data_IF_052663303822
#
_entry.id   IF_052663303822
#
_cell.length_a   1.000
_cell.length_b   1.000
_cell.length_c   1.000
_cell.angle_alpha   90.00
_cell.angle_beta   90.00
_cell.angle_gamma   90.00
#
_symmetry.space_group_name_H-M   'P 1'
#
loop_
_entity.id
_entity.type
_entity.pdbx_description
1 polymer ?
#
# COMPACT_ATOMS: atom_id res chain seq x y z
N UNK A 1 -52.77 -45.54 12.55
CA UNK A 1 -52.81 -44.21 12.31
C UNK A 1 -51.30 -43.53 13.21
N UNK A 2 -51.02 -44.24 13.77
CA UNK A 2 -49.52 -43.95 14.60
C UNK A 2 -48.53 -44.23 14.10
N UNK A 3 -48.60 -44.89 13.28
CA UNK A 3 -46.98 -45.55 12.59
C UNK A 3 -46.56 -44.38 11.36
N UNK A 4 -47.75 -43.89 10.43
CA UNK A 4 -47.67 -43.12 9.39
C UNK A 4 -47.22 -41.64 9.87
N UNK A 5 -47.39 -41.12 11.23
CA UNK A 5 -47.38 -40.02 11.55
C UNK A 5 -45.50 -40.18 11.92
N UNK A 6 -45.01 -41.27 11.93
CA UNK A 6 -43.86 -41.73 12.91
C UNK A 6 -43.06 -41.31 11.25
N UNK A 7 -43.14 -42.07 10.41
CA UNK A 7 -42.68 -42.07 9.11
C UNK A 7 -42.17 -40.56 8.64
N UNK A 8 -43.34 -39.66 8.77
CA UNK A 8 -43.54 -38.15 7.90
C UNK A 8 -42.73 -38.01 8.76
N UNK A 9 -42.89 -37.73 9.77
CA UNK A 9 -41.69 -37.11 11.40
C UNK A 9 -39.90 -37.42 10.58
N UNK A 10 -39.65 -38.69 10.60
CA UNK A 10 -38.42 -38.68 10.22
C UNK A 10 -38.09 -38.40 8.77
N UNK A 11 -38.70 -38.51 7.98
CA UNK A 11 -38.56 -38.11 5.88
C UNK A 11 -38.12 -36.76 6.42
N UNK A 12 -39.01 -35.74 7.31
CA UNK A 12 -38.84 -34.37 7.26
C UNK A 12 -37.44 -33.83 8.17
N UNK A 13 -36.99 -34.48 9.38
CA UNK A 13 -36.23 -34.51 9.83
C UNK A 13 -34.55 -34.93 8.78
N UNK A 14 -34.81 -35.91 7.75
CA UNK A 14 -33.98 -36.00 7.27
C UNK A 14 -33.53 -35.48 6.09
N UNK A 15 -34.67 -34.60 5.70
CA UNK A 15 -35.20 -33.55 4.31
C UNK A 15 -33.90 -32.26 5.04
N UNK A 16 -34.56 -31.68 6.07
CA UNK A 16 -33.50 -30.45 6.70
C UNK A 16 -32.51 -30.80 7.21
N UNK A 17 -31.88 -32.13 7.30
CA UNK A 17 -30.22 -32.32 8.03
C UNK A 17 -29.73 -32.03 6.37
N UNK A 18 -30.08 -32.94 5.33
CA UNK A 18 -29.73 -32.27 3.97
C UNK A 18 -29.12 -31.12 3.63
N UNK A 19 -30.24 -29.99 3.45
CA UNK A 19 -30.15 -28.48 3.76
C UNK A 19 -29.27 -28.15 4.16
N UNK A 20 -28.89 -28.47 5.28
CA UNK A 20 -28.07 -27.94 6.25
C UNK A 20 -26.22 -28.21 5.79
N UNK A 21 -25.91 -29.29 4.92
CA UNK A 21 -24.82 -29.52 4.37
C UNK A 21 -24.09 -29.41 3.40
N UNK A 22 -24.48 -28.49 2.77
CA UNK A 22 -24.23 -27.36 1.74
C UNK A 22 -23.47 -25.91 2.08
N UNK A 23 -23.59 -25.93 3.62
CA UNK A 23 -22.24 -24.72 3.13
C UNK A 23 -21.29 -24.76 2.90
N UNK A 24 -20.76 -24.89 1.58
CA UNK A 24 -19.33 -24.75 0.86
C UNK A 24 -18.95 -23.50 1.38
N UNK A 25 -17.70 -24.08 2.32
CA UNK A 25 -16.77 -23.44 2.89
C UNK A 25 -16.18 -22.48 1.87
N UNK A 26 -16.48 -21.08 1.82
CA UNK A 26 -15.92 -20.11 1.07
C UNK A 26 -14.67 -19.87 1.35
N UNK A 27 -13.96 -20.14 0.17
CA UNK A 27 -12.53 -19.71 -0.21
C UNK A 27 -12.13 -18.64 0.68
N UNK A 28 -10.74 -19.18 1.53
CA UNK A 28 -9.97 -17.76 2.20
C UNK A 28 -9.68 -16.95 1.56
N UNK A 29 -9.77 -15.82 1.56
CA UNK A 29 -9.58 -14.59 0.84
C UNK A 29 -7.79 -14.38 0.99
N UNK A 30 -7.31 -14.49 0.03
CA UNK A 30 -5.51 -13.83 0.53
C UNK A 30 -5.70 -12.45 0.38
N UNK A 31 -5.31 -11.59 1.57
CA UNK A 31 -5.17 -10.70 1.65
C UNK A 31 -3.88 -9.98 1.41
N UNK A 32 -3.84 -9.15 0.60
CA UNK A 32 -2.50 -8.26 -0.11
C UNK A 32 -2.60 -6.53 0.71
N UNK A 33 -1.91 -6.17 1.81
CA UNK A 33 -1.47 -4.91 2.32
C UNK A 33 -0.55 -4.18 1.85
N UNK A 34 -0.33 -2.52 1.76
CA UNK A 34 1.18 -1.98 2.02
C UNK A 34 0.47 -0.67 0.70
N UNK A 35 1.63 -0.85 0.23
CA UNK A 35 2.24 0.74 -0.60
C UNK A 35 1.09 0.42 -2.01
N UNK A 36 1.16 1.78 -2.04
CA UNK A 36 0.16 2.61 -2.74
C UNK A 36 0.50 2.64 -4.22
N UNK A 37 1.93 2.61 -4.07
CA UNK A 37 2.94 2.70 -5.39
C UNK A 37 2.43 1.28 -6.12
N UNK A 38 2.56 0.23 -5.66
CA UNK A 38 2.35 -1.06 -5.66
C UNK A 38 0.72 -1.96 -6.04
N UNK A 39 -0.09 -0.74 -5.30
CA UNK A 39 -1.49 -1.25 -5.77
C UNK A 39 -1.92 -1.81 -7.09
N UNK A 40 -1.50 -0.64 -8.19
CA UNK A 40 -1.92 -1.21 -9.58
C UNK A 40 -1.43 -2.55 -9.92
N UNK A 41 -0.26 -2.46 -10.32
CA UNK A 41 0.73 -3.92 -10.24
C UNK A 41 0.19 -4.74 -9.39
N UNK A 42 0.07 -4.85 -7.94
CA UNK A 42 -1.06 -6.01 -7.45
C UNK A 42 -2.09 -6.55 -7.81
N UNK A 43 -2.72 -5.35 -7.93
CA UNK A 43 -4.02 -5.73 -8.21
C UNK A 43 -4.24 -6.32 -9.91
N UNK A 44 -3.29 -5.99 -10.73
CA UNK A 44 -3.12 -6.75 -11.82
C UNK A 44 -2.87 -8.40 -11.82
N UNK A 45 -1.66 -8.68 -11.22
CA UNK A 45 -1.27 -9.73 -10.47
C UNK A 45 -2.34 -10.83 -9.97
N UNK A 46 -3.30 -9.91 -9.32
CA UNK A 46 -4.95 -10.49 -8.24
C UNK A 46 -5.55 -11.20 -9.28
N UNK A 47 -6.02 -10.34 -9.99
CA UNK A 47 -6.65 -10.76 -11.52
C UNK A 47 -5.96 -11.53 -12.26
N UNK A 48 -4.98 -11.75 -12.77
CA UNK A 48 -4.39 -12.52 -13.52
C UNK A 48 -4.14 -13.71 -12.86
N UNK A 49 -4.21 -13.89 -11.60
CA UNK A 49 -4.11 -14.85 -10.66
C UNK A 49 -5.53 -15.85 -10.57
N UNK A 50 -6.35 -14.99 -10.41
CA UNK A 50 -7.61 -15.42 -10.14
C UNK A 50 -8.42 -15.68 -11.28
N UNK A 51 -8.14 -15.39 -12.45
CA UNK A 51 -8.95 -15.65 -14.03
C UNK A 51 -8.07 -17.43 -13.96
N UNK A 52 -6.53 -17.43 -13.68
CA UNK A 52 -5.71 -18.70 -14.06
C UNK A 52 -6.22 -20.08 -12.97
N UNK A 53 -6.53 -19.65 -11.81
CA UNK A 53 -7.04 -20.17 -10.41
C UNK A 53 -8.70 -19.92 -10.34
N UNK A 54 -9.68 -20.81 -10.66
CA UNK A 54 -10.93 -20.76 -10.27
C UNK A 54 -11.17 -21.05 -9.06
N UNK A 55 -11.98 -20.16 -8.41
CA UNK A 55 -12.15 -20.36 -6.45
C UNK A 55 -11.34 -19.30 -5.81
N UNK A 56 -10.14 -19.12 -6.73
CA UNK A 56 -9.23 -18.03 -5.55
C UNK A 56 -9.83 -16.64 -5.49
N UNK A 57 -9.92 -16.20 -4.17
CA UNK A 57 -10.18 -15.08 -3.99
C UNK A 57 -9.01 -14.10 -3.35
N UNK A 58 -8.70 -12.94 -4.44
CA UNK A 58 -7.02 -12.25 -3.74
C UNK A 58 -8.05 -10.82 -3.46
N UNK A 59 -7.68 -10.13 -2.35
CA UNK A 59 -7.90 -8.96 -2.33
C UNK A 59 -6.82 -7.61 -1.51
N UNK A 60 -6.32 -7.02 -2.64
CA UNK A 60 -5.51 -5.76 -2.84
C UNK A 60 -6.10 -4.33 -2.07
N UNK A 61 -5.16 -3.90 -1.14
CA UNK A 61 -5.34 -2.62 -1.00
C UNK A 61 -3.91 -1.61 -0.37
N UNK A 62 -4.35 -0.45 -0.57
CA UNK A 62 -3.08 0.02 -0.42
C UNK A 62 -2.66 0.51 1.14
N UNK A 63 -2.46 1.73 1.62
CA UNK A 63 -2.38 2.78 3.06
C UNK A 63 -1.24 2.96 3.09
N UNK A 64 -0.18 2.52 2.40
CA UNK A 64 0.99 2.68 2.50
C UNK A 64 2.05 1.40 2.99
N UNK A 65 3.47 1.38 2.71
CA UNK A 65 4.63 0.36 3.10
C UNK A 65 4.37 -0.13 4.77
N UNK A 66 4.63 1.04 5.47
CA UNK A 66 4.78 0.89 6.89
C UNK A 66 3.30 0.54 7.55
N UNK A 67 1.92 0.78 6.53
CA UNK A 67 0.46 0.56 7.27
C UNK A 67 0.76 -1.19 6.96
N UNK A 68 1.18 -1.08 5.88
CA UNK A 68 1.52 -3.18 5.37
C UNK A 68 2.51 -3.68 6.14
N UNK A 69 3.33 -3.30 7.11
CA UNK A 69 4.33 -4.16 7.22
C UNK A 69 3.71 -4.30 8.88
N UNK A 70 2.97 -2.87 9.33
CA UNK A 70 2.29 -3.15 10.83
C UNK A 70 1.04 -4.28 10.83
N UNK A 71 0.31 -4.44 9.36
CA UNK A 71 -0.41 -5.37 9.22
C UNK A 71 0.06 -6.19 9.26
N UNK A 72 0.97 -6.87 8.60
CA UNK A 72 1.59 -8.49 8.32
C UNK A 72 2.58 -9.03 9.86
N UNK A 73 2.55 -7.67 10.69
CA UNK A 73 2.99 -8.22 11.82
C UNK A 73 2.31 -8.77 12.91
N UNK A 74 0.87 -8.00 12.51
CA UNK A 74 -0.57 -7.93 13.51
C UNK A 74 -1.31 -9.32 12.76
N UNK A 75 -0.54 -10.09 11.99
CA UNK A 75 -1.51 -11.31 11.26
C UNK A 75 -3.01 -10.67 10.51
N UNK A 76 -2.93 -9.56 10.49
CA UNK A 76 -4.48 -8.67 9.61
C UNK A 76 -4.17 -8.79 8.09
N UNK A 77 -2.61 -9.55 7.56
CA UNK A 77 -2.91 -9.51 6.32
C UNK A 77 -2.04 -10.58 6.05
N UNK A 78 -1.94 -11.53 4.33
CA UNK A 78 -1.36 -12.87 4.60
C UNK A 78 0.03 -12.18 3.80
N UNK A 79 -0.16 -11.28 2.91
CA UNK A 79 1.29 -10.53 2.42
C UNK A 79 1.33 -9.39 2.64
N UNK A 80 2.45 -8.68 2.56
CA UNK A 80 2.40 -7.38 2.39
C UNK A 80 3.22 -6.81 1.25
N UNK A 81 2.75 -5.78 0.71
CA UNK A 81 3.62 -5.32 -0.30
C UNK A 81 4.10 -4.33 -0.28
N UNK A 82 5.58 -3.76 -0.23
CA UNK A 82 6.10 -2.91 -0.10
C UNK A 82 7.00 -2.22 -0.96
N UNK A 83 7.22 -0.80 -1.15
CA UNK A 83 8.27 -0.35 -1.58
C UNK A 83 9.94 -0.10 -0.95
N UNK A 84 9.72 -0.31 -0.14
CA UNK A 84 10.86 -0.40 0.84
C UNK A 84 11.19 -1.92 1.58
N UNK A 85 12.72 -1.88 1.45
CA UNK A 85 12.38 -3.17 3.14
C UNK A 85 12.18 -2.65 4.21
N UNK A 86 11.69 -4.11 4.91
CA UNK A 86 11.67 -3.96 6.20
C UNK A 86 12.60 -3.81 6.84
N UNK A 87 12.41 -2.68 7.88
CA UNK A 87 13.99 -2.08 9.19
C UNK A 87 13.96 -3.57 9.79
N UNK A 88 14.91 -3.43 10.71
CA UNK A 88 15.12 -4.44 11.65
C UNK A 88 14.51 -5.15 12.77
N UNK A 89 13.61 -3.97 13.01
CA UNK A 89 13.23 -3.37 14.39
C UNK A 89 11.60 -4.62 13.74
N UNK A 90 11.26 -3.85 12.46
CA UNK A 90 9.94 -4.55 12.34
C UNK A 90 10.24 -6.04 12.05
N UNK A 91 11.34 -6.41 11.44
CA UNK A 91 11.40 -7.93 11.61
C UNK A 91 11.48 -8.89 12.61
N UNK A 92 12.27 -7.96 13.79
CA UNK A 92 12.36 -8.24 14.57
C UNK A 92 11.20 -7.96 15.63
N UNK A 93 10.67 -7.44 15.35
CA UNK A 93 9.04 -7.51 15.73
C UNK A 93 7.81 -8.58 15.33
N UNK A 94 7.82 -9.20 14.22
CA UNK A 94 7.45 -9.88 13.06
C UNK A 94 7.70 -11.19 13.85
N UNK A 95 8.97 -11.27 13.88
CA UNK A 95 9.79 -12.50 14.41
C UNK A 95 9.13 -13.01 16.01
N UNK A 96 9.04 -12.21 16.69
CA UNK A 96 8.64 -12.48 18.18
C UNK A 96 7.15 -12.60 18.29
N UNK A 97 6.17 -11.75 17.40
CA UNK A 97 4.74 -12.16 17.20
C UNK A 97 4.53 -13.73 16.58
N UNK A 98 5.17 -13.90 15.88
CA UNK A 98 4.93 -14.77 14.48
C UNK A 98 5.68 -16.44 14.37
N UNK A 99 6.69 -16.16 15.65
CA UNK A 99 8.04 -17.09 15.40
C UNK A 99 8.97 -17.50 14.13
N UNK A 100 8.72 -16.59 13.20
CA UNK A 100 9.46 -16.72 12.12
C UNK A 100 9.61 -15.53 11.53
N UNK A 101 10.99 -15.19 10.26
CA UNK A 101 11.19 -14.11 10.30
C UNK A 101 10.64 -14.08 8.74
N UNK A 102 10.96 -12.43 8.24
CA UNK A 102 9.96 -12.63 7.12
C UNK A 102 10.82 -12.87 5.73
N UNK A 103 9.67 -13.67 4.98
CA UNK A 103 10.27 -13.73 3.70
C UNK A 103 10.54 -12.28 2.71
N UNK A 104 11.13 -12.10 2.38
CA UNK A 104 11.57 -10.45 1.17
C UNK A 104 11.68 -11.07 0.04
N UNK A 105 10.62 -10.88 -0.92
CA UNK A 105 11.00 -11.06 -2.70
C UNK A 105 10.95 -9.57 -3.40
N UNK A 106 11.92 -9.79 -3.93
CA UNK A 106 12.31 -8.40 -4.88
C UNK A 106 11.70 -8.81 -6.50
N UNK A 107 10.08 -7.82 -6.66
CA UNK A 107 9.31 -8.13 -7.50
C UNK A 107 9.69 -7.43 -8.44
N UNK A 108 10.02 -6.17 -8.62
CA UNK A 108 10.21 -5.40 -9.51
C UNK A 108 10.94 -4.01 -9.10
N UNK A 109 11.44 -3.39 -9.86
CA UNK A 109 11.88 -1.96 -9.17
C UNK A 109 11.36 -0.55 -10.30
N UNK A 110 11.19 0.51 -9.10
CA UNK A 110 10.57 1.33 -9.34
C UNK A 110 11.28 2.47 -9.29
N UNK A 111 10.81 3.75 -9.99
CA UNK A 111 11.37 4.65 -10.09
C UNK A 111 10.84 6.23 -9.30
N UNK A 112 11.49 6.51 -8.40
CA UNK A 112 10.65 8.36 -7.92
C UNK A 112 10.92 9.26 -9.44
N UNK A 113 9.94 9.66 -9.30
CA UNK A 113 9.62 11.45 -10.18
C UNK A 113 9.18 12.51 -9.38
N UNK A 114 9.93 13.49 -9.69
CA UNK A 114 9.08 14.90 -9.05
C UNK A 114 8.46 15.61 -10.37
N UNK A 115 6.99 15.73 -9.85
CA UNK A 115 6.17 16.37 -10.92
C UNK A 115 6.70 18.09 -10.59
N UNK A 116 6.45 18.78 -11.39
CA UNK A 116 5.96 20.08 -11.49
C UNK A 116 5.04 20.54 -12.73
N UNK A 117 3.84 21.50 -11.98
CA UNK A 117 2.84 22.02 -12.83
C UNK A 117 3.80 22.21 -14.44
N UNK A 118 2.94 22.10 -15.46
CA UNK A 118 2.56 22.54 -16.55
C UNK A 118 3.36 23.88 -17.32
N UNK A 119 2.72 24.75 -16.37
CA UNK A 119 3.44 26.27 -16.41
C UNK A 119 4.83 26.34 -15.83
N UNK A 120 5.49 25.51 -14.86
CA UNK A 120 6.95 25.87 -14.30
C UNK A 120 7.75 25.00 -15.38
N UNK A 121 8.43 26.77 -15.74
CA UNK A 121 9.75 26.67 -16.79
C UNK A 121 10.75 25.79 -16.08
N UNK A 122 11.10 25.25 -15.05
CA UNK A 122 12.05 24.54 -13.88
C UNK A 122 11.95 23.18 -15.04
N UNK A 123 12.73 22.85 -15.72
CA UNK A 123 13.31 21.62 -16.54
C UNK A 123 14.17 20.52 -15.87
N UNK A 124 14.85 20.83 -14.91
CA UNK A 124 16.21 20.23 -14.12
C UNK A 124 16.31 20.53 -12.98
N UNK A 125 16.10 19.94 -11.95
CA UNK A 125 16.93 20.29 -10.25
C UNK A 125 18.22 19.19 -10.01
N UNK A 126 19.08 19.45 -9.40
CA UNK A 126 20.19 18.71 -8.58
C UNK A 126 19.57 17.90 -7.27
N UNK A 127 20.36 16.85 -7.05
CA UNK A 127 19.86 16.82 -5.90
C UNK A 127 20.08 17.40 -4.13
N UNK A 128 20.89 18.42 -4.46
CA UNK A 128 21.40 19.32 -3.53
C UNK A 128 19.89 20.73 -3.41
N UNK A 129 19.54 20.68 -4.50
CA UNK A 129 18.06 21.43 -4.82
C UNK A 129 16.88 21.05 -4.44
N UNK A 130 17.35 20.00 -4.84
CA UNK A 130 16.10 18.91 -4.17
C UNK A 130 15.55 19.45 -2.42
N UNK A 131 16.92 18.91 -2.19
CA UNK A 131 17.33 18.98 -0.44
C UNK A 131 16.97 20.23 0.03
N UNK A 132 17.41 21.11 -0.79
CA UNK A 132 16.68 22.31 -0.18
C UNK A 132 15.51 23.07 0.03
N UNK A 133 15.09 22.47 -1.15
CA UNK A 133 13.30 22.73 -1.50
C UNK A 133 12.61 21.84 -0.38
N UNK A 134 12.73 20.42 -0.09
CA UNK A 134 11.90 19.81 0.80
C UNK A 134 12.49 19.96 2.47
N UNK A 135 13.66 20.79 2.67
CA UNK A 135 14.37 20.82 4.00
C UNK A 135 13.45 22.64 4.37
N UNK A 136 13.30 23.06 3.29
CA UNK A 136 12.95 24.55 3.21
C UNK A 136 14.04 25.69 3.45
N UNK A 137 15.32 25.30 3.01
CA UNK A 137 16.54 26.04 2.71
C UNK A 137 16.18 26.87 1.25
N UNK A 138 15.24 26.61 0.58
CA UNK A 138 15.11 27.44 -0.77
C UNK A 138 13.17 27.29 -0.77
N UNK A 139 12.43 28.65 -0.72
CA UNK A 139 11.17 28.91 -0.52
C UNK A 139 10.91 29.31 -1.75
N UNK A 140 11.69 29.88 -2.96
CA UNK A 140 11.28 30.74 -4.13
C UNK A 140 11.91 30.03 -5.46
N UNK A 141 11.02 29.68 -6.38
CA UNK A 141 11.19 29.24 -7.90
C UNK A 141 12.33 29.85 -8.32
N UNK A 142 12.58 31.63 -8.33
CA UNK A 142 13.79 32.31 -8.94
C UNK A 142 14.91 32.16 -8.31
N UNK A 143 15.59 31.00 -7.33
CA UNK A 143 16.48 30.51 -6.91
C UNK A 143 16.91 29.68 -7.95
N UNK A 144 15.69 28.68 -8.17
CA UNK A 144 16.01 27.35 -9.31
C UNK A 144 16.23 27.64 -10.63
N UNK A 145 16.29 29.32 -10.75
CA UNK A 145 15.88 29.97 -12.47
C UNK A 145 14.79 30.04 -13.22
N UNK A 146 14.11 29.88 -12.16
CA UNK A 146 12.25 30.00 -12.36
C UNK A 146 11.57 31.23 -12.37
N UNK A 147 10.66 31.26 -12.10
CA UNK A 147 9.53 32.69 -11.91
C UNK A 147 10.06 33.25 -10.33
N UNK A 148 9.49 34.39 -10.10
CA UNK A 148 9.29 34.84 -8.79
C UNK A 148 8.43 34.23 -8.08
N UNK A 149 8.46 33.30 -7.57
CA UNK A 149 6.95 32.89 -7.22
C UNK A 149 7.63 31.83 -5.58
N UNK A 150 6.58 31.75 -4.59
CA UNK A 150 6.74 30.87 -3.51
C UNK A 150 6.77 29.42 -4.39
N UNK A 151 6.95 28.24 -3.09
CA UNK A 151 7.60 27.04 -3.91
C UNK A 151 6.13 27.03 -2.77
N UNK A 152 4.96 25.88 -3.80
CA UNK A 152 4.20 25.12 -2.87
C UNK A 152 4.85 23.43 -2.98
N UNK A 153 4.72 22.82 -1.94
CA UNK A 153 5.71 21.77 -1.63
C UNK A 153 4.74 20.48 -1.00
N UNK A 154 4.29 19.47 -2.18
CA UNK A 154 3.60 18.37 -1.82
C UNK A 154 4.25 16.97 -1.84
N UNK A 155 3.98 16.14 -0.74
CA UNK A 155 4.82 15.30 -0.44
C UNK A 155 4.01 14.45 0.06
N UNK A 156 4.37 12.68 0.33
CA UNK A 156 3.50 11.53 0.99
C UNK A 156 3.61 11.59 2.51
N UNK A 157 2.74 11.19 3.02
CA UNK A 157 2.64 10.60 4.50
C UNK A 157 3.86 9.84 4.69
N UNK A 158 4.57 9.47 5.76
CA UNK A 158 5.61 9.31 6.95
C UNK A 158 5.33 7.79 7.15
N UNK A 159 3.97 7.19 6.64
CA UNK A 159 3.33 5.29 6.40
C UNK A 159 3.76 5.06 5.15
N UNK A 160 4.21 6.27 4.08
CA UNK A 160 4.70 5.42 2.52
C UNK A 160 6.35 5.24 2.69
N UNK A 161 6.06 3.97 1.90
CA UNK A 161 7.87 3.88 1.73
C UNK A 161 8.21 4.75 0.40
N UNK A 162 7.88 5.41 0.05
CA UNK A 162 8.02 6.78 -0.87
C UNK A 162 9.05 7.84 -0.06
N UNK A 163 8.14 7.83 0.92
CA UNK A 163 8.10 8.91 1.75
C UNK A 163 9.73 8.65 2.58
N UNK A 164 9.60 7.25 3.31
CA UNK A 164 11.31 6.89 4.03
C UNK A 164 12.21 6.96 2.83
N UNK A 165 11.91 6.54 1.24
CA UNK A 165 13.28 6.37 0.58
C UNK A 165 13.71 8.15 0.02
N UNK A 166 12.76 8.66 0.02
CA UNK A 166 13.10 10.08 -0.50
C UNK A 166 13.76 10.54 0.29
N UNK A 167 13.45 10.54 2.29
CA UNK A 167 14.31 11.24 3.55
C UNK A 167 15.59 10.63 3.27
N UNK A 168 15.80 9.31 3.27
CA UNK A 168 17.02 8.60 3.54
C UNK A 168 17.76 8.87 2.40
N UNK A 169 17.80 8.93 0.91
CA UNK A 169 18.18 9.02 -0.23
C UNK A 169 18.21 10.49 -0.88
N UNK A 170 17.58 11.31 -0.65
CA UNK A 170 17.43 12.71 -1.01
C UNK A 170 17.71 13.64 0.26
N UNK A 171 17.07 13.72 1.14
CA UNK A 171 17.36 14.56 2.14
C UNK A 171 18.15 14.26 2.77
N UNK A 172 18.69 12.68 3.21
CA UNK A 172 20.21 12.39 3.65
C UNK A 172 19.84 12.18 5.33
N UNK A 173 18.28 11.70 5.49
CA UNK A 173 17.61 11.44 6.72
C UNK A 173 17.47 12.76 7.47
N UNK A 174 17.60 13.77 7.12
CA UNK A 174 16.79 15.46 7.21
C UNK A 174 15.81 15.48 7.32
N UNK A 175 15.05 16.21 7.99
CA UNK A 175 13.77 16.08 8.37
C UNK A 175 13.10 17.03 7.20
N UNK A 176 11.81 16.48 6.95
CA UNK A 176 10.82 17.43 6.09
C UNK A 176 10.68 18.98 6.56
N UNK A 177 10.69 19.65 5.60
CA UNK A 177 10.18 21.17 6.46
C UNK A 177 8.91 21.13 6.37
N UNK A 178 8.40 21.95 7.62
CA UNK A 178 6.63 22.00 8.37
C UNK A 178 5.90 22.56 7.10
N UNK A 179 6.31 23.33 6.33
CA UNK A 179 5.79 23.80 4.94
C UNK A 179 4.55 23.03 3.94
N UNK A 180 5.61 21.01 3.56
CA UNK A 180 5.26 20.24 3.21
C UNK A 180 3.99 19.77 3.26
N UNK A 181 3.11 20.10 2.42
CA UNK A 181 1.90 19.47 2.64
C UNK A 181 1.88 18.28 1.78
N UNK A 182 1.50 16.89 3.02
CA UNK A 182 1.37 15.41 3.21
C UNK A 182 0.06 15.14 2.32
N UNK A 183 0.19 14.54 1.56
CA UNK A 183 -0.79 13.76 0.52
C UNK A 183 -0.95 12.23 0.64
N UNK A 184 -2.25 11.45 0.82
CA UNK A 184 -2.28 10.38 0.97
C UNK A 184 -2.69 9.50 -0.83
N UNK A 185 -1.51 8.70 -0.84
CA UNK A 185 -1.69 7.77 -2.16
C UNK A 185 -0.44 8.93 -3.10
N UNK A 186 -0.17 8.52 -4.20
CA UNK A 186 0.44 9.28 -5.48
C UNK A 186 -0.45 10.19 -6.34
N UNK A 187 -1.45 9.31 -6.53
CA UNK A 187 -2.23 10.03 -7.12
C UNK A 187 -3.03 11.41 -6.97
N UNK A 188 -3.24 11.35 -5.34
CA UNK A 188 -3.89 12.66 -4.51
C UNK A 188 -2.19 14.16 -4.89
N UNK A 189 -1.01 13.27 -4.78
CA UNK A 189 0.17 14.35 -4.47
C UNK A 189 -0.15 15.08 -6.35
N UNK A 190 -0.30 13.89 -7.13
CA UNK A 190 -0.11 14.28 -9.29
C UNK A 190 -1.44 14.72 -9.27
N UNK A 191 -2.66 15.24 -8.72
CA UNK A 191 -3.65 15.48 -8.69
C UNK A 191 -3.70 17.40 -8.40
N UNK A 192 -2.73 17.32 -7.06
CA UNK A 192 -2.08 18.65 -6.38
C UNK A 192 -1.59 19.38 -6.91
N UNK A 193 -0.54 18.60 -7.69
CA UNK A 193 0.36 19.48 -8.22
C UNK A 193 -0.17 19.86 -9.80
N UNK A 194 -1.68 19.56 -10.37
CA UNK A 194 -1.75 19.77 -11.55
C UNK A 194 -2.78 20.99 -11.69
N UNK A 195 -3.24 21.77 -10.56
CA UNK A 195 -4.12 22.43 -10.26
C UNK A 195 -3.15 24.19 -9.69
#
# INVERSE_FOLDING_TARGET
MRIRTLLIGALALAALSAVLGCASARPRAVTIKGSDTMVILGQRWAEGYMASHPGAVVQVTGGGSGTGIAALINGTTDICQSSRSMKDEEKTQLADKNGTLPVETVVAQDGLAIYLHESNGVTELSLAQLRGVYTGAITNWKALGGTDAPITVYGRENNSGTYVYFKDHVLGSADFAAAVQTLPGTSAVVNAVSK
#
